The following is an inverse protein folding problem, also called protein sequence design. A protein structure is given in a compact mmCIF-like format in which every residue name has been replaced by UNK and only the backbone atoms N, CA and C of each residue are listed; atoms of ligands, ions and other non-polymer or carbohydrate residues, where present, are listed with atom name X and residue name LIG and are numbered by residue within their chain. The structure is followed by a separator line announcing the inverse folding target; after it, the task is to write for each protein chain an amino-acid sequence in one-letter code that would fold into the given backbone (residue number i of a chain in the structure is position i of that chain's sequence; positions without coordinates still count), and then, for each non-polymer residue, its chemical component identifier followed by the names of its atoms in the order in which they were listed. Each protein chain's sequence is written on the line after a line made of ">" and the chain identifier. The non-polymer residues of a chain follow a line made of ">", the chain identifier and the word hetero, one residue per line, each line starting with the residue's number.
data_IF_889588565963
#
_entry.id   IF_889588565963
#
_cell.length_a   1.000
_cell.length_b   1.000
_cell.length_c   1.000
_cell.angle_alpha   90.00
_cell.angle_beta   90.00
_cell.angle_gamma   90.00
#
_symmetry.space_group_name_H-M   'P 1'
#
loop_
_entity.id
_entity.type
_entity.pdbx_description
1 polymer ?
#
# COMPACT_ATOMS: atom_id res chain seq x y z
N UNK A 1 -22.35 -47.55 -24.33
CA UNK A 1 -23.17 -46.91 -23.78
C UNK A 1 -24.98 -47.37 -24.30
N UNK A 2 -25.83 -46.90 -23.41
CA UNK A 2 -26.40 -45.77 -22.82
C UNK A 2 -26.25 -45.62 -21.16
N UNK A 3 -26.20 -44.50 -20.93
CA UNK A 3 -26.00 -43.81 -19.21
C UNK A 3 -27.36 -44.03 -18.82
N UNK A 4 -26.88 -44.32 -17.48
CA UNK A 4 -28.38 -43.81 -16.43
C UNK A 4 -27.95 -42.77 -15.81
N UNK A 5 -28.36 -41.60 -15.86
CA UNK A 5 -28.06 -40.30 -15.40
C UNK A 5 -29.08 -40.51 -13.69
N UNK A 6 -28.26 -40.31 -12.64
CA UNK A 6 -28.73 -40.07 -10.93
C UNK A 6 -28.85 -38.77 -11.06
N UNK A 7 -30.31 -38.31 -10.69
CA UNK A 7 -30.78 -36.94 -10.19
C UNK A 7 -30.07 -36.39 -9.55
N UNK A 8 -29.21 -34.86 -9.78
CA UNK A 8 -28.91 -34.32 -8.25
C UNK A 8 -29.77 -33.80 -7.64
N UNK A 9 -29.44 -33.88 -6.36
CA UNK A 9 -30.73 -33.09 -4.92
C UNK A 9 -30.64 -31.52 -4.99
N UNK A 10 -31.68 -31.12 -5.16
CA UNK A 10 -31.96 -29.66 -5.49
C UNK A 10 -31.03 -28.78 -4.54
N UNK A 11 -29.88 -27.79 -4.60
CA UNK A 11 -29.51 -26.65 -4.06
C UNK A 11 -30.76 -26.28 -3.25
N UNK A 12 -31.29 -26.23 -2.21
CA UNK A 12 -31.76 -25.14 -1.26
C UNK A 12 -30.82 -23.86 -1.39
N UNK A 13 -31.75 -22.83 -2.30
CA UNK A 13 -31.34 -21.69 -2.27
C UNK A 13 -31.28 -20.99 -0.98
N UNK A 14 -30.45 -21.15 0.37
CA UNK A 14 -30.79 -20.08 1.55
C UNK A 14 -30.57 -18.62 0.97
N UNK A 15 -31.91 -18.14 0.93
CA UNK A 15 -32.30 -16.99 1.23
C UNK A 15 -31.62 -16.04 2.15
N UNK A 16 -30.74 -15.46 2.11
CA UNK A 16 -30.10 -14.37 3.25
C UNK A 16 -31.61 -12.92 3.05
N UNK A 17 -31.98 -13.14 4.12
CA UNK A 17 -32.52 -12.28 3.98
C UNK A 17 -31.77 -10.58 4.42
N UNK A 18 -32.02 -10.05 3.66
CA UNK A 18 -31.18 -8.64 3.65
C UNK A 18 -32.55 -7.81 4.57
N UNK A 19 -32.32 -8.14 5.73
CA UNK A 19 -32.49 -6.82 6.60
C UNK A 19 -32.33 -5.67 6.74
N UNK A 20 -32.63 -4.73 5.03
CA UNK A 20 -32.42 -3.10 4.93
C UNK A 20 -32.83 -2.98 6.23
N UNK A 21 -32.75 -2.29 7.19
CA UNK A 21 -33.49 -1.19 7.78
C UNK A 21 -33.34 0.18 7.10
N UNK A 22 -34.18 0.48 6.55
CA UNK A 22 -34.79 1.99 6.05
C UNK A 22 -34.25 2.69 7.12
N UNK A 23 -34.19 3.34 7.35
CA UNK A 23 -33.69 4.47 8.35
C UNK A 23 -34.23 5.56 8.17
N UNK A 24 -35.73 6.03 8.88
CA UNK A 24 -36.58 7.03 8.55
C UNK A 24 -36.30 8.41 8.02
N UNK A 25 -36.69 8.95 7.76
CA UNK A 25 -36.23 10.31 6.78
C UNK A 25 -36.53 11.50 7.70
N UNK A 26 -36.93 11.24 9.07
CA UNK A 26 -36.96 12.53 10.00
C UNK A 26 -35.23 13.14 11.07
N UNK A 27 -34.21 12.21 10.35
CA UNK A 27 -32.88 12.70 11.29
C UNK A 27 -31.88 13.21 9.77
N UNK A 28 -32.80 13.77 8.58
CA UNK A 28 -31.95 14.60 7.70
C UNK A 28 -32.33 16.51 7.61
N UNK A 29 -32.37 16.90 9.26
CA UNK A 29 -31.99 18.46 9.21
C UNK A 29 -31.26 18.89 10.38
N UNK A 30 -30.64 19.72 10.57
CA UNK A 30 -30.40 20.15 11.41
C UNK A 30 -29.28 19.84 12.25
N UNK A 31 -27.81 19.93 12.34
CA UNK A 31 -26.55 20.05 13.09
C UNK A 31 -25.64 20.97 12.75
N UNK A 32 -26.23 22.11 11.88
CA UNK A 32 -25.48 23.49 11.70
C UNK A 32 -25.83 24.32 12.71
N UNK A 33 -24.77 24.95 13.52
CA UNK A 33 -24.66 25.55 14.27
C UNK A 33 -25.52 26.31 15.44
N UNK A 34 -25.07 25.83 16.49
CA UNK A 34 -25.02 27.18 17.85
C UNK A 34 -24.11 26.63 18.77
N UNK A 35 -22.66 27.28 18.67
CA UNK A 35 -22.01 28.18 19.74
C UNK A 35 -22.60 28.89 19.85
N UNK A 36 -23.32 28.79 21.71
CA UNK A 36 -24.23 29.45 21.84
C UNK A 36 -22.81 30.61 23.31
N UNK A 37 -22.48 31.88 22.70
CA UNK A 37 -21.71 32.98 23.45
C UNK A 37 -22.32 33.01 25.03
N UNK A 38 -21.46 32.94 26.26
CA UNK A 38 -21.76 33.54 26.76
C UNK A 38 -20.89 34.53 27.13
N UNK A 39 -21.18 36.09 26.66
CA UNK A 39 -20.82 36.77 27.52
C UNK A 39 -20.93 37.44 28.92
N UNK A 40 -19.34 38.02 29.52
CA UNK A 40 -19.55 38.92 30.63
C UNK A 40 -18.31 40.16 30.46
N UNK A 41 -19.48 41.12 29.69
CA UNK A 41 -19.37 42.32 30.21
C UNK A 41 -18.43 43.02 30.98
N UNK A 42 -17.75 43.55 31.47
CA UNK A 42 -17.01 44.42 31.69
C UNK A 42 -16.71 45.89 31.40
N UNK A 43 -16.99 47.35 31.69
CA UNK A 43 -16.66 48.31 30.53
C UNK A 43 -15.72 48.62 31.62
N UNK A 44 -14.99 50.09 30.86
CA UNK A 44 -14.65 51.41 31.38
C UNK A 44 -13.47 51.61 31.01
N UNK A 45 -12.82 52.24 30.32
CA UNK A 45 -13.06 53.34 29.49
C UNK A 45 -12.70 54.35 28.52
N UNK A 46 -13.02 55.10 27.44
CA UNK A 46 -12.52 56.16 27.11
C UNK A 46 -11.70 56.53 26.20
N UNK A 47 -12.05 56.25 24.98
CA UNK A 47 -11.59 57.32 23.30
C UNK A 47 -10.45 57.88 23.20
N UNK A 48 -9.28 57.99 22.86
CA UNK A 48 -9.10 58.67 21.97
C UNK A 48 -8.53 58.03 20.22
N UNK A 49 -9.71 59.23 19.78
CA UNK A 49 -9.04 58.32 18.11
C UNK A 49 -7.89 59.32 17.40
N UNK A 50 -7.35 58.72 16.41
CA UNK A 50 -6.64 59.17 15.64
C UNK A 50 -5.50 58.23 14.77
N UNK A 51 -6.08 57.82 13.53
CA UNK A 51 -5.48 58.19 11.88
C UNK A 51 -4.49 56.68 11.54
N UNK A 52 -4.95 56.22 10.64
CA UNK A 52 -3.84 55.50 9.47
C UNK A 52 -2.80 54.55 9.62
N UNK A 53 -2.69 53.68 9.17
CA UNK A 53 -2.54 53.03 7.89
C UNK A 53 -2.82 51.80 7.84
N UNK A 54 -3.97 51.72 6.91
CA UNK A 54 -4.16 49.97 6.21
C UNK A 54 -2.58 49.69 5.18
N UNK A 55 -1.88 49.10 6.08
CA UNK A 55 -0.88 47.98 4.89
C UNK A 55 -2.19 46.52 4.32
N UNK A 56 -2.59 47.45 3.32
CA UNK A 56 -3.04 46.28 2.75
C UNK A 56 -2.31 45.53 2.07
N UNK A 57 -0.97 44.52 2.83
CA UNK A 57 -0.64 43.48 2.06
C UNK A 57 -1.45 43.14 0.52
N UNK A 58 -1.17 42.84 -0.41
CA UNK A 58 -1.58 41.75 -1.20
C UNK A 58 -0.93 40.30 -0.72
N UNK A 59 -1.58 39.55 0.52
CA UNK A 59 -1.72 38.59 0.58
C UNK A 59 -2.36 37.47 -0.55
N UNK A 60 -1.55 37.68 -1.78
CA UNK A 60 -1.40 36.54 -2.73
C UNK A 60 -1.23 34.92 -1.71
N UNK A 61 -2.37 35.10 -1.25
CA UNK A 61 -2.11 33.65 -0.19
C UNK A 61 -2.89 32.54 -1.42
N UNK A 62 -1.93 32.67 -2.51
CA UNK A 62 -2.57 30.69 -2.92
C UNK A 62 -2.46 30.29 -1.85
N UNK A 63 -3.32 29.45 -1.18
CA UNK A 63 -2.94 28.16 0.02
C UNK A 63 -1.84 27.46 -0.62
N UNK A 64 -0.54 27.81 -0.32
CA UNK A 64 0.37 26.86 -0.02
C UNK A 64 -0.11 25.57 0.85
N UNK A 65 -0.29 24.77 0.46
CA UNK A 65 -1.12 23.91 1.11
C UNK A 65 -0.13 23.24 2.29
N UNK A 66 1.11 23.77 2.48
CA UNK A 66 2.14 23.08 3.60
C UNK A 66 3.35 23.91 3.02
N UNK A 67 3.82 24.24 4.31
CA UNK A 67 5.16 25.42 4.21
C UNK A 67 6.41 24.81 3.98
N UNK A 68 7.34 25.57 3.29
CA UNK A 68 8.41 25.01 2.63
C UNK A 68 9.27 24.09 3.75
N UNK A 69 8.78 24.37 5.09
CA UNK A 69 9.60 23.36 5.78
C UNK A 69 9.10 22.11 5.75
N UNK A 70 7.61 21.32 5.74
CA UNK A 70 6.94 20.92 5.88
C UNK A 70 7.31 19.91 4.19
N UNK A 71 7.45 20.54 3.35
CA UNK A 71 8.07 20.22 1.98
C UNK A 71 9.00 19.50 1.77
N UNK A 72 10.43 20.32 2.65
CA UNK A 72 11.40 19.94 2.89
C UNK A 72 11.73 18.88 3.84
N UNK A 73 10.67 18.74 4.89
CA UNK A 73 11.06 17.37 5.64
C UNK A 73 10.36 16.25 4.76
N UNK A 74 9.49 16.32 4.20
CA UNK A 74 8.80 15.24 3.28
C UNK A 74 9.98 15.08 2.22
N UNK A 75 10.78 15.81 1.36
CA UNK A 75 11.65 15.52 1.09
C UNK A 75 12.63 14.46 1.71
N UNK A 76 13.34 15.16 2.69
CA UNK A 76 14.14 14.75 3.47
C UNK A 76 13.52 12.56 3.79
N UNK A 77 12.28 12.50 4.16
CA UNK A 77 12.30 11.37 4.33
C UNK A 77 11.85 10.19 3.00
N UNK A 78 11.77 11.06 1.86
CA UNK A 78 11.41 10.21 0.56
C UNK A 78 12.75 9.50 0.33
N UNK A 79 13.72 10.45 0.64
CA UNK A 79 15.41 10.34 0.18
C UNK A 79 15.51 9.39 1.32
N UNK A 80 15.91 9.61 2.71
CA UNK A 80 16.21 9.06 3.57
C UNK A 80 15.58 7.19 3.70
N UNK A 81 14.27 7.08 2.72
CA UNK A 81 13.84 5.48 2.84
C UNK A 81 14.01 5.10 1.36
N UNK A 82 14.22 5.86 0.39
CA UNK A 82 14.18 5.42 -0.87
C UNK A 82 13.00 5.26 -1.79
N UNK A 83 12.12 6.04 -1.16
CA UNK A 83 10.56 5.70 -1.90
C UNK A 83 10.25 5.90 -3.40
N UNK A 84 11.52 6.78 -4.16
CA UNK A 84 11.27 6.93 -5.57
C UNK A 84 12.61 6.03 -6.23
N UNK A 85 12.82 5.33 -5.64
CA UNK A 85 14.38 4.65 -6.41
C UNK A 85 13.75 3.80 -7.16
N UNK A 86 12.41 2.95 -7.15
CA UNK A 86 12.17 2.15 -8.68
C UNK A 86 11.72 3.21 -9.74
N UNK A 87 11.67 4.27 -9.57
CA UNK A 87 11.40 5.31 -10.89
C UNK A 87 12.77 5.69 -11.21
N UNK A 88 13.90 4.98 -10.73
CA UNK A 88 15.25 5.47 -11.07
C UNK A 88 15.18 5.18 -13.11
N UNK A 89 14.72 3.87 -13.35
CA UNK A 89 14.97 3.40 -14.53
C UNK A 89 13.76 3.69 -15.70
N UNK A 90 12.38 4.31 -14.88
CA UNK A 90 11.36 4.64 -16.22
C UNK A 90 12.48 5.17 -17.63
N UNK A 91 12.80 6.38 -17.36
CA UNK A 91 13.56 6.99 -18.48
C UNK A 91 14.33 6.30 -19.34
N UNK A 92 15.39 4.84 -18.72
CA UNK A 92 16.18 4.54 -19.50
C UNK A 92 15.39 3.19 -20.30
N UNK A 93 14.22 2.62 -19.33
CA UNK A 93 13.06 1.76 -19.86
C UNK A 93 12.79 2.34 -21.26
N UNK A 94 12.58 3.72 -21.11
CA UNK A 94 11.35 4.51 -22.17
C UNK A 94 12.13 4.45 -23.75
N UNK A 95 13.31 5.02 -22.95
CA UNK A 95 14.58 5.05 -24.16
C UNK A 95 14.82 3.67 -25.20
N UNK A 96 15.13 2.67 -23.99
CA UNK A 96 15.45 1.23 -24.70
C UNK A 96 13.92 0.92 -25.57
N UNK A 97 12.79 1.28 -25.08
CA UNK A 97 11.52 0.61 -25.72
C UNK A 97 11.21 1.49 -26.95
N UNK A 98 11.47 2.81 -27.39
CA UNK A 98 11.48 3.49 -28.86
C UNK A 98 12.65 2.75 -29.39
N UNK A 99 13.90 2.80 -28.58
CA UNK A 99 14.75 2.56 -29.87
C UNK A 99 14.64 0.85 -30.40
N UNK A 100 13.57 0.00 -29.58
CA UNK A 100 13.46 -1.48 -30.33
C UNK A 100 12.50 -0.90 -31.18
N UNK A 101 11.16 0.25 -30.97
CA UNK A 101 10.28 -0.13 -32.08
C UNK A 101 11.04 0.65 -33.63
N UNK A 102 11.64 1.56 -33.41
CA UNK A 102 12.53 2.36 -34.60
C UNK A 102 13.35 2.04 -35.20
N UNK A 103 14.20 1.42 -34.68
CA UNK A 103 14.96 0.81 -35.03
C UNK A 103 14.99 -0.17 -36.29
N UNK A 104 14.21 -1.72 -35.42
CA UNK A 104 13.64 -2.66 -36.62
C UNK A 104 13.49 -1.61 -38.13
N UNK A 105 12.88 -0.56 -38.06
CA UNK A 105 11.69 -0.10 -39.17
C UNK A 105 12.56 0.73 -39.80
N UNK A 106 13.93 1.07 -39.45
CA UNK A 106 15.34 1.96 -40.01
C UNK A 106 16.44 1.32 -39.28
N UNK A 107 17.04 -0.07 -40.26
CA UNK A 107 17.82 -1.02 -39.45
C UNK A 107 19.29 0.22 -40.60
N UNK A 108 19.01 1.25 -41.79
CA UNK A 108 20.42 1.78 -41.73
C UNK A 108 20.75 2.73 -41.13
N UNK A 109 19.93 3.54 -40.24
CA UNK A 109 19.56 4.65 -39.14
C UNK A 109 20.10 4.09 -37.71
N UNK A 110 20.80 2.92 -37.86
CA UNK A 110 20.46 2.59 -36.04
C UNK A 110 21.51 3.24 -35.25
N UNK A 111 22.64 3.45 -35.49
CA UNK A 111 23.43 4.40 -34.83
C UNK A 111 22.85 5.67 -34.18
N UNK A 112 22.47 7.01 -35.31
CA UNK A 112 21.66 7.75 -35.21
C UNK A 112 20.83 8.00 -34.56
N UNK A 113 19.49 6.95 -34.47
CA UNK A 113 18.60 6.89 -33.49
C UNK A 113 18.63 6.43 -32.61
N UNK A 114 19.93 5.59 -31.93
CA UNK A 114 19.70 5.09 -30.88
C UNK A 114 20.67 6.80 -29.77
N UNK A 115 21.42 7.22 -30.88
CA UNK A 115 21.79 8.85 -30.51
C UNK A 115 20.65 9.66 -30.06
N UNK A 116 20.09 10.04 -30.92
CA UNK A 116 19.09 10.78 -30.91
C UNK A 116 17.70 10.00 -29.76
N UNK A 117 17.80 9.05 -30.02
CA UNK A 117 16.71 9.19 -28.56
C UNK A 117 17.00 9.17 -27.21
N UNK A 118 18.98 8.61 -27.08
CA UNK A 118 19.39 8.88 -25.65
C UNK A 118 19.39 10.50 -25.55
N UNK A 119 19.99 11.60 -26.45
CA UNK A 119 19.83 13.09 -26.20
C UNK A 119 18.53 13.56 -25.74
N UNK A 120 17.33 12.90 -26.49
CA UNK A 120 16.06 12.74 -26.66
C UNK A 120 16.10 12.56 -24.47
N UNK A 121 16.51 11.42 -24.26
CA UNK A 121 15.91 11.14 -22.94
C UNK A 121 16.48 11.65 -21.76
N UNK A 122 17.75 12.21 -22.02
CA UNK A 122 19.03 12.88 -21.41
C UNK A 122 18.44 14.08 -21.22
N UNK A 123 17.44 14.93 -22.23
CA UNK A 123 16.39 15.99 -22.12
C UNK A 123 15.11 16.12 -21.30
N UNK A 124 14.33 14.74 -20.94
CA UNK A 124 13.59 14.66 -19.65
C UNK A 124 13.89 14.42 -18.67
N UNK A 125 15.49 14.32 -18.47
CA UNK A 125 15.85 13.99 -17.04
C UNK A 125 15.32 15.04 -15.85
N UNK A 126 15.08 16.00 -16.22
CA UNK A 126 14.49 17.42 -15.13
C UNK A 126 13.41 16.63 -14.83
N UNK A 127 12.76 16.19 -15.57
CA UNK A 127 11.43 15.81 -14.85
C UNK A 127 11.46 14.68 -13.72
N UNK A 128 12.12 14.20 -13.06
CA UNK A 128 13.02 13.75 -12.02
C UNK A 128 12.35 14.84 -10.46
N UNK A 129 12.82 15.67 -10.88
CA UNK A 129 12.61 16.96 -9.78
C UNK A 129 10.84 17.33 -9.53
N UNK A 130 10.15 17.33 -10.73
CA UNK A 130 8.79 17.50 -10.79
C UNK A 130 8.16 15.94 -10.06
N UNK A 131 8.49 14.55 -10.25
CA UNK A 131 7.91 14.11 -9.40
C UNK A 131 8.21 13.92 -8.30
N UNK A 132 9.71 14.48 -7.59
CA UNK A 132 10.04 14.23 -6.22
C UNK A 132 8.80 15.45 -5.85
N UNK A 133 8.76 16.39 -6.15
CA UNK A 133 8.03 17.74 -5.86
C UNK A 133 6.37 17.30 -5.58
N UNK A 134 5.93 16.17 -6.37
CA UNK A 134 4.76 15.67 -6.73
C UNK A 134 4.34 14.60 -5.05
N UNK A 135 5.65 13.95 -4.90
CA UNK A 135 5.82 12.74 -4.00
C UNK A 135 5.77 13.58 -2.80
N UNK A 136 6.52 14.54 -2.62
CA UNK A 136 6.87 15.37 -0.95
C UNK A 136 5.37 15.90 -0.48
N UNK A 137 4.60 16.71 -1.09
CA UNK A 137 3.36 17.24 -1.49
C UNK A 137 2.30 15.80 -0.74
N UNK A 138 2.31 14.14 -1.40
CA UNK A 138 1.66 13.25 -0.98
C UNK A 138 2.27 13.20 0.32
N UNK A 139 3.31 13.10 0.93
CA UNK A 139 4.10 12.64 1.82
C UNK A 139 3.44 13.91 3.24
N UNK A 140 3.73 15.25 2.37
CA UNK A 140 3.27 15.99 3.55
C UNK A 140 1.80 16.30 3.91
N UNK A 141 1.01 15.15 3.21
CA UNK A 141 -0.41 15.30 3.14
C UNK A 141 -0.41 14.17 4.53
N UNK A 142 -0.05 13.48 4.32
CA UNK A 142 0.16 11.72 5.14
C UNK A 142 0.71 12.04 6.26
N UNK A 143 1.63 12.96 6.87
CA UNK A 143 2.27 12.68 7.68
C UNK A 143 2.71 14.45 8.34
N UNK A 144 2.46 14.67 9.58
CA UNK A 144 2.81 16.19 10.19
C UNK A 144 4.54 16.21 9.57
N UNK A 145 5.10 17.57 9.98
CA UNK A 145 6.31 17.75 9.72
C UNK A 145 7.55 17.16 10.86
N UNK A 146 6.83 17.27 12.08
CA UNK A 146 7.63 16.16 12.99
C UNK A 146 7.44 14.69 12.84
N UNK A 147 6.50 14.38 12.53
CA UNK A 147 7.00 12.55 11.95
C UNK A 147 7.66 12.55 10.89
N UNK A 148 7.28 13.53 9.76
CA UNK A 148 8.35 13.56 8.88
C UNK A 148 10.08 13.29 9.25
N UNK A 149 10.54 14.08 9.86
CA UNK A 149 11.62 14.66 10.41
C UNK A 149 12.07 13.39 11.33
N UNK A 150 11.22 12.91 12.31
CA UNK A 150 11.59 11.84 13.04
C UNK A 150 11.63 10.18 11.91
N UNK A 151 10.69 10.15 11.31
CA UNK A 151 10.96 9.39 9.72
C UNK A 151 12.73 9.01 9.23
N UNK A 152 12.58 10.15 8.95
CA UNK A 152 14.18 10.86 8.43
C UNK A 152 14.64 10.17 8.94
N UNK A 153 15.00 11.07 10.50
CA UNK A 153 16.47 10.47 11.18
C UNK A 153 15.91 9.16 11.29
N UNK A 154 15.23 8.41 11.87
CA UNK A 154 15.66 7.12 11.89
C UNK A 154 16.16 6.45 10.73
N UNK A 155 15.83 6.40 9.72
CA UNK A 155 16.32 5.73 8.12
C UNK A 155 17.56 6.35 8.15
N UNK A 156 17.84 7.53 8.41
CA UNK A 156 19.09 7.76 8.73
C UNK A 156 20.40 7.35 9.11
N UNK A 157 19.48 6.84 10.13
CA UNK A 157 20.79 6.29 11.19
C UNK A 157 21.63 4.67 10.77
N UNK A 158 22.46 4.48 11.37
CA UNK A 158 22.81 3.18 11.34
C UNK A 158 21.90 2.10 11.39
N UNK A 159 20.86 1.47 12.15
CA UNK A 159 20.45 0.59 12.03
C UNK A 159 19.05 1.26 11.11
N UNK A 160 18.85 1.77 11.07
CA UNK A 160 17.73 2.68 10.25
C UNK A 160 17.85 2.25 8.48
N UNK A 161 19.14 2.40 8.07
CA UNK A 161 19.71 1.96 7.05
C UNK A 161 19.92 0.66 6.81
N UNK A 162 20.39 -0.38 7.69
CA UNK A 162 20.29 -1.78 7.84
C UNK A 162 18.96 -2.34 7.80
N UNK A 163 18.65 -1.15 8.09
CA UNK A 163 16.78 -2.20 8.22
C UNK A 163 16.22 -2.06 6.61
N UNK A 164 16.47 -1.34 6.05
CA UNK A 164 16.18 -0.91 4.79
C UNK A 164 17.04 -1.94 3.54
N UNK A 165 17.99 -1.95 3.78
CA UNK A 165 19.33 -2.32 3.01
C UNK A 165 19.14 -4.68 3.46
N UNK A 166 18.55 -4.87 4.80
CA UNK A 166 18.21 -6.34 4.89
C UNK A 166 16.52 -6.92 5.25
N UNK A 167 15.82 -5.76 5.02
CA UNK A 167 14.12 -5.91 5.17
C UNK A 167 13.87 -6.88 3.90
N UNK A 168 13.99 -7.31 2.93
CA UNK A 168 14.02 -7.69 2.00
C UNK A 168 14.38 -9.36 2.11
N UNK A 169 15.61 -9.05 2.81
CA UNK A 169 15.73 -10.31 3.08
C UNK A 169 15.38 -11.16 4.39
N UNK A 170 15.02 -10.35 4.83
CA UNK A 170 14.53 -10.82 6.61
C UNK A 170 13.36 -11.15 5.92
N UNK A 171 12.59 -10.74 4.84
CA UNK A 171 11.04 -10.87 4.62
C UNK A 171 11.03 -12.65 4.43
N UNK A 172 12.25 -12.76 3.10
CA UNK A 172 12.22 -14.17 2.59
C UNK A 172 12.28 -15.24 3.20
N UNK A 173 13.45 -14.99 4.56
CA UNK A 173 13.87 -15.77 5.53
C UNK A 173 12.42 -16.34 6.28
N UNK A 174 11.84 -14.80 7.00
CA UNK A 174 10.59 -15.05 7.66
C UNK A 174 9.66 -16.01 6.83
N UNK A 175 9.85 -16.29 5.82
CA UNK A 175 8.34 -17.11 4.57
C UNK A 175 8.84 -18.09 4.64
N UNK A 176 10.20 -18.46 4.67
CA UNK A 176 10.87 -19.92 4.68
C UNK A 176 10.78 -20.05 5.68
N UNK A 177 10.91 -19.65 7.20
CA UNK A 177 10.40 -20.44 8.30
C UNK A 177 8.99 -20.81 8.79
N UNK A 178 8.26 -19.81 8.26
CA UNK A 178 7.02 -20.25 8.23
C UNK A 178 6.41 -21.65 7.48
N UNK A 179 6.83 -21.79 5.92
CA UNK A 179 6.95 -22.56 5.36
C UNK A 179 7.10 -24.18 6.39
N UNK A 180 8.28 -24.26 6.83
CA UNK A 180 8.93 -25.10 7.43
C UNK A 180 7.55 -25.62 8.75
N UNK A 181 7.50 -24.27 9.42
CA UNK A 181 6.62 -24.80 10.45
C UNK A 181 4.98 -25.63 10.06
N UNK A 182 4.72 -24.79 9.13
CA UNK A 182 3.60 -25.20 8.26
C UNK A 182 3.47 -26.38 8.61
N UNK A 183 4.12 -27.31 7.21
CA UNK A 183 5.00 -28.48 7.15
C UNK A 183 4.31 -29.22 8.23
N UNK A 184 5.55 -28.68 9.16
CA UNK A 184 5.58 -29.70 10.62
C UNK A 184 4.16 -29.39 11.46
N UNK A 185 3.36 -28.40 11.39
CA UNK A 185 2.27 -28.98 12.09
C UNK A 185 0.91 -29.24 11.20
N UNK A 186 1.25 -29.56 9.61
CA UNK A 186 0.55 -30.64 9.24
C UNK A 186 0.73 -32.09 9.22
N UNK A 187 1.54 -32.17 9.32
CA UNK A 187 2.33 -33.97 9.50
C UNK A 187 1.82 -34.29 10.87
N UNK A 188 1.67 -33.22 11.97
CA UNK A 188 1.47 -33.80 13.34
C UNK A 188 -0.07 -33.64 13.95
N UNK A 189 -0.47 -33.20 12.98
CA UNK A 189 -2.25 -32.81 12.74
C UNK A 189 -2.90 -34.04 12.44
N UNK A 190 -1.83 -34.60 11.13
CA UNK A 190 -2.50 -35.78 10.74
C UNK A 190 -2.31 -37.14 11.13
N UNK A 191 -1.19 -37.22 11.82
CA UNK A 191 -0.57 -38.09 12.87
C UNK A 191 -1.28 -38.51 13.54
N UNK A 192 -1.70 -36.90 14.77
CA UNK A 192 -2.70 -37.06 15.82
C UNK A 192 -4.07 -37.48 15.29
N UNK A 193 -4.71 -37.33 13.92
CA UNK A 193 -6.20 -37.26 13.27
C UNK A 193 -6.25 -38.91 13.08
N UNK A 194 -5.16 -39.28 12.55
CA UNK A 194 -5.13 -40.60 12.98
C UNK A 194 -5.20 -41.89 14.07
N UNK A 195 -4.45 -41.11 14.91
CA UNK A 195 -4.20 -41.80 16.53
C UNK A 195 -6.06 -41.79 17.14
N UNK A 196 -6.26 -40.66 16.78
CA UNK A 196 -7.99 -40.44 16.84
C UNK A 196 -9.09 -40.81 16.53
N UNK A 197 -8.76 -41.75 14.92
CA UNK A 197 -9.47 -42.21 14.49
C UNK A 197 -9.49 -43.91 14.70
N UNK A 198 -8.14 -44.28 15.35
CA UNK A 198 -8.10 -45.84 15.84
C UNK A 198 -8.00 -46.02 17.19
N UNK A 199 -8.34 -45.17 17.88
CA UNK A 199 -9.35 -45.23 19.25
C UNK A 199 -10.48 -45.04 18.79
N UNK A 200 -11.20 -44.75 17.77
CA UNK A 200 -12.41 -44.44 17.59
C UNK A 200 -13.10 -46.21 17.31
N UNK A 201 -11.89 -46.28 16.27
CA UNK A 201 -12.77 -48.06 16.17
C UNK A 201 -11.94 -48.99 16.92
N UNK A 202 -10.87 -49.11 17.98
CA UNK A 202 -10.50 -49.54 18.27
C UNK A 202 -11.29 -50.33 19.60
N UNK A 203 -12.57 -49.21 19.59
CA UNK A 203 -13.91 -49.41 20.39
C UNK A 203 -14.67 -50.69 19.81
N UNK A 204 -14.64 -50.08 18.09
CA UNK A 204 -15.51 -50.64 17.15
C UNK A 204 -14.97 -51.44 16.23
N UNK A 205 -14.41 -53.04 17.13
CA UNK A 205 -13.65 -53.86 16.13
C UNK A 205 -13.42 -53.80 14.83
N UNK A 206 -12.47 -53.70 14.03
CA UNK A 206 -11.65 -53.98 12.69
C UNK A 206 -10.50 -53.37 12.11
N UNK A 207 -9.34 -53.63 12.25
CA UNK A 207 -8.22 -53.17 11.33
C UNK A 207 -7.69 -51.68 11.52
N UNK A 208 -6.58 -51.63 11.69
CA UNK A 208 -5.99 -50.50 12.11
C UNK A 208 -5.84 -50.03 10.20
N UNK A 209 -5.70 -48.91 9.70
CA UNK A 209 -5.06 -48.09 8.54
C UNK A 209 -3.68 -47.35 8.65
N UNK A 210 -2.93 -48.31 7.93
CA UNK A 210 -1.41 -47.84 8.26
C UNK A 210 -1.58 -47.34 7.36
N UNK A 211 -0.98 -45.78 7.32
CA UNK A 211 -1.18 -44.41 6.87
C UNK A 211 0.37 -44.88 5.60
N UNK A 212 0.30 -44.93 4.50
CA UNK A 212 1.10 -45.11 4.00
C UNK A 212 1.10 -43.67 2.85
N UNK A 213 2.28 -43.08 3.21
CA UNK A 213 2.64 -41.67 2.86
C UNK A 213 2.51 -41.55 1.41
N UNK A 214 1.55 -40.75 1.50
CA UNK A 214 1.21 -39.88 0.24
C UNK A 214 1.92 -38.91 0.16
N UNK A 215 2.60 -39.05 -1.34
CA UNK A 215 3.15 -37.99 -1.76
C UNK A 215 3.43 -36.64 -1.18
N UNK A 216 4.54 -35.99 -1.28
CA UNK A 216 5.07 -34.83 -0.45
C UNK A 216 3.81 -33.86 -1.42
N UNK A 217 2.50 -33.23 -0.33
CA UNK A 217 1.93 -31.98 -1.08
C UNK A 217 2.53 -30.87 -1.70
N UNK A 218 2.59 -30.50 -2.87
CA UNK A 218 3.69 -29.65 -3.65
C UNK A 218 3.28 -28.41 -3.15
N UNK A 219 4.42 -27.19 -2.82
CA UNK A 219 3.85 -26.13 -1.70
C UNK A 219 3.35 -25.13 -3.13
N UNK A 220 1.80 -24.83 -2.58
CA UNK A 220 1.49 -24.08 -3.02
C UNK A 220 1.79 -22.56 -3.73
N UNK A 221 1.75 -22.71 -5.15
CA UNK A 221 2.50 -21.90 -5.67
C UNK A 221 1.89 -20.05 -5.31
N UNK A 222 2.67 -19.21 -5.39
CA UNK A 222 2.35 -17.83 -5.32
C UNK A 222 0.78 -17.28 -6.13
N UNK A 223 1.10 -18.05 -7.44
CA UNK A 223 -0.34 -17.65 -8.60
C UNK A 223 -1.96 -18.63 -8.01
N UNK A 224 -1.52 -19.16 -6.93
CA UNK A 224 -3.06 -20.44 -6.74
C UNK A 224 -3.16 -20.02 -5.21
N UNK A 225 -2.65 -18.68 -4.68
CA UNK A 225 -2.92 -17.78 -3.30
C UNK A 225 -3.52 -16.75 -3.72
N UNK A 226 -4.25 -16.43 -5.36
CA UNK A 226 -4.68 -14.75 -5.32
C UNK A 226 -6.02 -15.89 -6.52
N UNK A 227 -6.41 -16.47 -6.30
CA UNK A 227 -8.42 -16.98 -6.61
C UNK A 227 -8.91 -16.56 -5.52
#
# INVERSE_FOLDING_TARGET
>A
MPATGFPLPARRQFQYSSAERVRPASERTERRQTFMMFSRVTRQGRIAAAAALLLVLPANAIAQEYTESHLAAARDTIEAIDATDQFDNILMNAATQTKAELIPNNPDMEEKISTMVDDRALALASRRAALETEVARVYAKLFTEEELRAIADFYQSEPGKKLLAQGPVATREMMAAAQVWSNGIVRDLRESAFQGMNELYGTAGDAPLNGEAQAPIEPMTPADAAQ
#
